data_IF_340624752598
#
_entry.id   IF_340624752598
#
_cell.length_a   1.000
_cell.length_b   1.000
_cell.length_c   1.000
_cell.angle_alpha   90.00
_cell.angle_beta   90.00
_cell.angle_gamma   90.00
#
_symmetry.space_group_name_H-M   'P 1'
#
loop_
_entity.id
_entity.type
_entity.pdbx_description
1 polymer ?
#
# COMPACT_ATOMS: atom_id res chain seq x y z
N UNK A 1 46.15 13.88 18.23
CA UNK A 1 45.12 14.01 17.66
C UNK A 1 44.85 13.19 16.60
N UNK A 2 44.35 11.74 16.96
CA UNK A 2 44.49 11.03 15.62
C UNK A 2 42.78 10.38 14.94
N UNK A 3 42.17 11.01 16.39
CA UNK A 3 40.94 10.26 16.45
C UNK A 3 39.75 10.39 14.90
N UNK A 4 39.75 11.46 14.18
CA UNK A 4 39.14 11.84 13.11
C UNK A 4 39.65 11.60 11.94
N UNK A 5 41.05 10.87 12.03
CA UNK A 5 42.06 10.19 11.10
C UNK A 5 41.64 8.96 10.53
N UNK A 6 40.84 8.47 11.51
CA UNK A 6 40.14 7.00 11.19
C UNK A 6 38.87 6.69 10.78
N UNK A 7 38.32 8.06 10.92
CA UNK A 7 36.87 8.33 9.78
C UNK A 7 36.58 9.17 9.03
N UNK A 8 38.25 9.04 7.87
CA UNK A 8 38.30 9.87 7.03
C UNK A 8 37.51 8.85 5.88
N UNK A 9 36.09 9.59 5.35
CA UNK A 9 35.26 8.91 3.89
C UNK A 9 36.24 8.23 2.71
N UNK A 10 37.38 9.38 2.57
CA UNK A 10 38.12 9.27 1.41
C UNK A 10 38.65 7.64 1.88
N UNK A 11 39.68 7.47 2.84
CA UNK A 11 40.24 6.41 3.08
C UNK A 11 39.34 4.95 3.48
N UNK A 12 37.91 5.16 3.87
CA UNK A 12 37.18 4.15 3.55
C UNK A 12 36.53 3.55 2.48
N UNK A 13 36.60 4.83 1.29
CA UNK A 13 36.32 4.20 0.11
C UNK A 13 37.42 3.19 -0.52
N UNK A 14 38.65 3.95 -0.18
CA UNK A 14 39.96 3.60 -1.11
C UNK A 14 40.05 1.58 -0.54
N UNK A 15 39.93 2.01 0.95
CA UNK A 15 40.10 0.36 1.51
C UNK A 15 38.87 -0.81 0.93
N UNK A 16 37.28 0.25 0.57
CA UNK A 16 36.69 -0.75 0.34
C UNK A 16 37.19 -1.43 -1.24
N UNK A 17 37.66 -0.22 -1.72
CA UNK A 17 37.76 -0.55 -3.64
C UNK A 17 38.96 -1.76 -3.01
N UNK A 18 39.74 -1.98 -2.45
CA UNK A 18 40.97 -2.58 -2.25
C UNK A 18 40.44 -3.69 -1.85
N UNK A 19 39.51 -3.90 -0.83
CA UNK A 19 39.10 -5.52 -0.53
C UNK A 19 38.05 -5.81 -1.65
N UNK A 20 37.64 -5.14 -2.32
CA UNK A 20 36.47 -5.64 -3.72
C UNK A 20 37.18 -6.38 -4.39
N UNK A 21 39.04 -5.61 -5.03
CA UNK A 21 39.73 -5.98 -6.12
C UNK A 21 40.49 -7.18 -5.80
N UNK A 22 40.45 -7.55 -4.27
CA UNK A 22 40.95 -8.88 -3.77
C UNK A 22 39.93 -10.12 -3.77
N UNK A 23 38.94 -10.04 -4.36
CA UNK A 23 37.78 -11.08 -4.10
C UNK A 23 37.65 -11.33 -5.72
N UNK A 24 36.87 -13.07 -5.41
CA UNK A 24 36.69 -13.82 -6.56
C UNK A 24 35.49 -12.97 -7.39
N UNK A 25 35.03 -13.14 -8.87
CA UNK A 25 34.23 -12.36 -9.54
C UNK A 25 33.07 -12.97 -9.41
N UNK A 26 32.67 -14.45 -8.53
CA UNK A 26 31.21 -14.71 -8.05
C UNK A 26 30.95 -14.41 -6.56
N UNK A 27 31.67 -13.90 -5.43
CA UNK A 27 31.73 -13.57 -4.64
C UNK A 27 31.20 -11.85 -4.53
N UNK A 28 31.36 -11.26 -5.48
CA UNK A 28 30.96 -9.71 -6.32
C UNK A 28 29.63 -9.87 -6.76
N UNK A 29 29.20 -11.14 -7.58
CA UNK A 29 28.11 -11.17 -7.91
C UNK A 29 27.22 -11.54 -6.59
N UNK A 30 27.31 -12.65 -6.31
CA UNK A 30 26.55 -13.23 -5.14
C UNK A 30 25.96 -12.26 -4.18
N UNK A 31 27.00 -11.03 -3.83
CA UNK A 31 26.89 -9.91 -2.76
C UNK A 31 25.76 -8.46 -3.84
N UNK A 32 26.16 -8.85 -5.07
CA UNK A 32 25.14 -7.75 -6.13
C UNK A 32 23.44 -8.42 -5.47
N UNK A 33 23.76 -9.51 -6.28
CA UNK A 33 22.22 -10.14 -6.08
C UNK A 33 21.57 -10.18 -4.50
N UNK A 34 22.29 -9.97 -3.29
CA UNK A 34 21.74 -9.76 -2.05
C UNK A 34 21.48 -8.18 -1.70
N UNK A 35 22.02 -7.52 -2.29
CA UNK A 35 22.04 -5.57 -2.24
C UNK A 35 20.67 -5.32 -3.07
N UNK A 36 20.39 -6.15 -4.00
CA UNK A 36 19.63 -6.29 -5.02
C UNK A 36 18.31 -7.25 -4.43
N UNK A 37 18.30 -8.29 -4.10
CA UNK A 37 17.02 -8.80 -3.85
C UNK A 37 16.37 -8.15 -2.80
N UNK A 38 17.27 -7.87 -1.39
CA UNK A 38 16.83 -7.11 -0.28
C UNK A 38 16.37 -5.79 -0.54
N UNK A 39 17.37 -5.20 -1.26
CA UNK A 39 17.03 -3.56 -1.82
C UNK A 39 15.71 -3.70 -2.24
N UNK A 40 15.67 -4.48 -3.44
CA UNK A 40 13.60 -5.02 -4.06
C UNK A 40 12.80 -5.19 -3.14
N UNK A 41 13.22 -5.94 -1.81
CA UNK A 41 12.20 -6.11 -1.06
C UNK A 41 11.39 -4.86 -0.35
N UNK A 42 12.47 -4.30 0.24
CA UNK A 42 12.56 -2.83 1.03
C UNK A 42 12.01 -1.64 -0.18
N UNK A 43 12.13 -1.63 -1.21
CA UNK A 43 11.64 -0.57 -2.38
C UNK A 43 9.99 -1.01 -2.79
N UNK A 44 9.81 -2.69 -2.81
CA UNK A 44 8.48 -3.12 -2.69
C UNK A 44 7.52 -2.56 -1.70
N UNK A 45 8.11 -3.00 -0.68
CA UNK A 45 7.17 -2.34 0.41
C UNK A 45 7.14 -0.93 0.99
N UNK A 46 7.71 -0.15 0.69
CA UNK A 46 7.99 1.52 1.14
C UNK A 46 6.91 1.83 -0.05
N UNK A 47 6.91 1.51 -1.23
CA UNK A 47 6.21 1.52 -2.65
C UNK A 47 4.62 1.36 -2.11
N UNK A 48 4.32 -0.02 -1.36
CA UNK A 48 2.88 -0.55 -1.37
C UNK A 48 2.53 -0.04 0.41
N UNK A 49 3.65 0.39 1.19
CA UNK A 49 3.13 0.77 2.59
C UNK A 49 2.84 2.06 2.72
N UNK A 50 3.26 3.26 1.25
CA UNK A 50 2.71 4.53 1.26
C UNK A 50 1.19 4.47 1.39
N UNK A 51 0.38 3.97 1.57
CA UNK A 51 -1.08 4.05 1.74
C UNK A 51 -1.13 5.23 2.98
N UNK A 52 -2.17 5.76 3.30
CA UNK A 52 -2.62 6.61 3.85
C UNK A 52 -3.22 5.45 5.27
N UNK A 53 -2.75 5.81 6.46
CA UNK A 53 -3.31 5.25 7.73
C UNK A 53 -4.44 5.25 7.15
N UNK A 54 -5.12 4.17 7.11
CA UNK A 54 -6.93 3.56 6.86
C UNK A 54 -7.62 4.23 7.70
N UNK A 55 -7.01 4.56 9.71
CA UNK A 55 -8.16 4.79 10.16
C UNK A 55 -7.80 6.39 10.07
N UNK A 56 -8.52 7.10 9.19
CA UNK A 56 -10.02 7.87 9.47
C UNK A 56 -10.64 7.92 10.86
N UNK A 57 -10.68 8.72 11.74
CA UNK A 57 -11.83 8.53 12.93
C UNK A 57 -13.21 9.07 11.98
N UNK A 58 -13.89 8.34 11.33
CA UNK A 58 -15.36 8.72 10.87
C UNK A 58 -15.97 8.56 11.89
N UNK A 59 -16.07 9.29 12.80
CA UNK A 59 -17.00 9.36 13.84
C UNK A 59 -18.54 9.59 13.14
N UNK A 60 -19.02 8.27 12.88
CA UNK A 60 -20.49 8.35 12.41
C UNK A 60 -21.46 8.78 13.88
N UNK A 61 -21.98 10.16 13.72
CA UNK A 61 -22.73 10.30 14.36
C UNK A 61 -24.27 10.02 14.08
N UNK A 62 -24.58 9.11 14.40
CA UNK A 62 -25.88 8.87 14.30
C UNK A 62 -26.73 9.92 14.44
N UNK A 63 -27.55 10.39 13.07
CA UNK A 63 -28.65 10.85 13.72
C UNK A 63 -29.79 10.79 14.39
N UNK A 64 -29.61 11.79 15.36
CA UNK A 64 -30.55 11.95 16.97
C UNK A 64 -31.85 12.69 16.15
N UNK A 65 -32.70 11.60 16.23
CA UNK A 65 -34.22 11.86 15.54
C UNK A 65 -35.42 12.03 16.72
N UNK A 66 -35.84 13.92 16.82
CA UNK A 66 -36.26 13.69 17.56
C UNK A 66 -37.37 12.84 17.95
N UNK A 67 -38.01 12.65 18.89
CA UNK A 67 -39.25 11.88 19.14
C UNK A 67 -40.95 12.25 18.68
N UNK A 68 -40.69 13.67 18.59
CA UNK A 68 -41.73 14.47 18.53
C UNK A 68 -42.05 14.88 16.62
N UNK A 69 -41.49 14.24 15.65
CA UNK A 69 -41.20 14.39 14.31
C UNK A 69 -41.98 14.09 13.68
N UNK A 70 -42.91 14.93 13.08
CA UNK A 70 -43.79 14.31 12.06
C UNK A 70 -43.74 14.12 10.39
N UNK A 71 -44.38 12.56 10.38
CA UNK A 71 -44.49 12.08 8.92
C UNK A 71 -44.25 12.67 8.03
N UNK A 72 -44.71 13.69 7.76
CA UNK A 72 -43.97 14.73 6.71
C UNK A 72 -42.90 15.28 6.80
N UNK A 73 -42.25 15.34 7.95
CA UNK A 73 -40.77 16.06 7.75
C UNK A 73 -40.28 14.45 7.66
N UNK A 74 -41.03 13.08 8.23
CA UNK A 74 -39.78 12.00 7.75
C UNK A 74 -40.11 11.78 6.08
N UNK A 75 -41.37 11.98 5.38
CA UNK A 75 -41.36 12.05 4.07
C UNK A 75 -40.45 12.86 2.83
N UNK A 76 -40.28 14.14 3.26
CA UNK A 76 -39.15 15.63 3.16
C UNK A 76 -37.74 14.63 3.10
N UNK A 77 -37.32 14.52 4.03
CA UNK A 77 -35.96 13.50 4.43
C UNK A 77 -35.60 12.47 3.45
N UNK A 78 -36.75 11.60 3.63
CA UNK A 78 -36.38 10.39 2.55
C UNK A 78 -36.09 11.29 1.06
N UNK A 79 -37.07 11.80 0.51
CA UNK A 79 -37.09 12.22 -0.60
C UNK A 79 -35.69 12.65 -1.06
N UNK A 80 -34.59 13.47 0.01
CA UNK A 80 -33.27 14.05 -0.05
C UNK A 80 -32.41 13.44 -0.13
N UNK A 81 -32.54 11.78 1.21
CA UNK A 81 -31.51 10.89 1.23
C UNK A 81 -31.74 9.76 0.19
N UNK A 82 -32.62 9.37 -0.37
CA UNK A 82 -32.95 8.38 -1.20
C UNK A 82 -31.74 8.38 -2.81
N UNK A 83 -32.09 9.93 -3.39
CA UNK A 83 -31.14 9.72 -4.03
C UNK A 83 -29.30 9.46 -3.86
N UNK A 84 -29.15 9.91 -2.68
CA UNK A 84 -27.99 9.79 -2.21
C UNK A 84 -27.46 8.88 -1.72
N UNK A 85 -28.44 7.73 -1.24
CA UNK A 85 -28.16 6.44 -1.03
C UNK A 85 -27.96 5.61 -2.08
N UNK A 86 -28.91 5.54 -3.05
CA UNK A 86 -28.75 4.92 -3.99
C UNK A 86 -27.77 4.87 -4.83
N UNK A 87 -26.81 6.50 -4.95
CA UNK A 87 -25.73 6.87 -5.47
C UNK A 87 -24.23 6.21 -4.60
N UNK A 88 -24.90 5.70 -3.55
CA UNK A 88 -23.52 5.59 -2.81
C UNK A 88 -23.30 4.12 -2.81
N UNK A 89 -24.57 3.38 -2.97
CA UNK A 89 -25.05 1.94 -3.25
C UNK A 89 -24.34 1.41 -4.60
N UNK A 90 -24.79 2.10 -5.49
CA UNK A 90 -24.34 2.05 -7.03
C UNK A 90 -22.68 2.09 -7.00
N UNK A 91 -21.93 2.50 -6.17
CA UNK A 91 -20.86 3.03 -6.45
C UNK A 91 -20.25 2.15 -5.40
N UNK A 92 -20.29 1.37 -4.45
CA UNK A 92 -20.00 0.42 -3.55
C UNK A 92 -20.09 -0.92 -4.69
N UNK A 93 -21.46 -0.90 -5.40
CA UNK A 93 -21.43 -2.56 -6.22
C UNK A 93 -20.90 -2.37 -7.65
N UNK A 94 -20.18 -1.39 -8.21
CA UNK A 94 -19.66 -0.76 -9.29
C UNK A 94 -17.77 -1.51 -8.75
N UNK A 95 -17.58 -0.65 -7.46
CA UNK A 95 -16.29 -1.29 -6.75
C UNK A 95 -16.27 -2.58 -6.78
N UNK A 96 -17.27 -3.61 -5.94
CA UNK A 96 -17.48 -4.73 -5.92
C UNK A 96 -17.35 -6.15 -7.46
N UNK A 97 -17.78 -5.10 -8.32
CA UNK A 97 -18.31 -6.07 -9.34
C UNK A 97 -16.76 -5.95 -9.72
N UNK A 98 -16.02 -4.71 -10.13
CA UNK A 98 -14.74 -4.50 -10.35
C UNK A 98 -13.98 -5.81 -9.59
N UNK A 99 -13.96 -5.50 -8.63
CA UNK A 99 -12.56 -6.76 -7.74
C UNK A 99 -13.15 -7.71 -8.15
N UNK A 100 -14.25 -8.37 -8.04
CA UNK A 100 -14.97 -9.73 -8.69
C UNK A 100 -14.10 -10.29 -9.95
N UNK A 101 -14.39 -9.26 -11.25
CA UNK A 101 -14.29 -9.33 -12.45
C UNK A 101 -12.28 -9.81 -12.15
N UNK A 102 -11.47 -9.03 -11.59
CA UNK A 102 -10.30 -9.02 -11.19
C UNK A 102 -9.80 -10.13 -10.90
N UNK A 103 -10.13 -10.54 -9.58
CA UNK A 103 -10.16 -11.89 -9.14
C UNK A 103 -10.72 -13.06 -9.71
N UNK A 104 -11.76 -12.95 -11.09
CA UNK A 104 -11.91 -13.65 -11.88
C UNK A 104 -10.86 -14.17 -12.72
N UNK A 105 -10.71 -13.38 -13.06
CA UNK A 105 -9.12 -13.18 -14.34
C UNK A 105 -8.06 -13.90 -13.88
N UNK A 106 -7.56 -13.55 -12.56
CA UNK A 106 -6.75 -14.26 -11.21
C UNK A 106 -6.71 -15.72 -11.71
N UNK A 107 -8.18 -16.09 -11.38
CA UNK A 107 -8.87 -17.53 -10.94
C UNK A 107 -8.66 -18.28 -12.75
N UNK A 108 -9.05 -17.82 -13.56
CA UNK A 108 -9.14 -18.26 -14.94
C UNK A 108 -7.41 -18.55 -14.99
N UNK A 109 -6.66 -17.65 -14.94
CA UNK A 109 -5.41 -17.80 -15.25
C UNK A 109 -4.71 -18.98 -14.55
N UNK A 110 -5.14 -18.89 -13.10
CA UNK A 110 -4.38 -19.91 -12.50
C UNK A 110 -5.40 -21.43 -12.65
N UNK A 111 -6.38 -21.50 -13.05
CA UNK A 111 -6.93 -22.78 -13.52
C UNK A 111 -6.48 -22.94 -14.98
N UNK A 112 -6.25 -22.40 -15.60
CA UNK A 112 -5.31 -22.70 -17.31
C UNK A 112 -3.73 -23.00 -16.76
N UNK A 113 -3.41 -22.87 -16.10
CA UNK A 113 -1.89 -23.25 -15.08
C UNK A 113 -1.98 -24.56 -14.60
N UNK A 114 -3.18 -25.06 -14.24
CA UNK A 114 -3.62 -26.23 -13.31
C UNK A 114 -2.94 -26.02 -12.01
N UNK A 115 -3.02 -25.05 -11.17
CA UNK A 115 -2.78 -24.22 -9.65
C UNK A 115 -4.36 -23.89 -9.46
#
# INVERSE_FOLDING_TARGET
>A
MGFFSRFSPVRAYRDLRLFLLGRQAYELGFFALALLTTGYFVYALARDGATEPVYKRDIVYFQQWPADRSDEQIRAQQRIDGPIRARELAEQKAADEKRRAQFKQVDNAMSKWGL
#
